data_IF_712770421589
#
_entry.id   IF_712770421589
#
_cell.length_a   1.000
_cell.length_b   1.000
_cell.length_c   1.000
_cell.angle_alpha   90.00
_cell.angle_beta   90.00
_cell.angle_gamma   90.00
#
_symmetry.space_group_name_H-M   'P 1'
#
loop_
_entity.id
_entity.type
_entity.pdbx_description
1 polymer ?
#
# COMPACT_ATOMS: atom_id res chain seq x y z
N UNK A 1 28.01 -8.54 5.86
CA UNK A 1 28.02 -9.75 4.50
C UNK A 1 27.88 -8.71 3.59
N UNK A 2 28.25 -8.78 2.66
CA UNK A 2 28.52 -8.07 0.91
C UNK A 2 26.78 -8.04 0.67
N UNK A 3 26.12 -6.84 1.03
CA UNK A 3 24.89 -6.54 0.87
C UNK A 3 24.58 -6.26 -0.93
N UNK A 4 23.69 -6.21 -1.64
CA UNK A 4 23.85 -5.63 -2.51
C UNK A 4 23.86 -4.28 -3.16
N UNK A 5 24.10 -3.29 -3.80
CA UNK A 5 23.84 -2.13 -3.63
C UNK A 5 23.46 -1.52 -4.93
N UNK A 6 22.21 -0.61 -4.27
CA UNK A 6 21.49 0.52 -5.65
C UNK A 6 22.55 1.10 -6.10
N UNK A 7 22.71 0.89 -7.21
CA UNK A 7 23.67 1.62 -8.44
C UNK A 7 23.24 3.23 -8.02
N UNK A 8 24.94 4.07 -8.35
CA UNK A 8 24.70 5.34 -7.90
C UNK A 8 24.01 5.99 -8.82
N UNK A 9 22.94 7.38 -7.97
CA UNK A 9 21.75 7.67 -8.74
C UNK A 9 22.74 9.30 -8.43
N UNK A 10 21.83 10.19 -9.87
CA UNK A 10 22.16 11.29 -9.67
C UNK A 10 21.27 12.10 -9.64
N UNK A 11 21.04 13.42 -8.70
CA UNK A 11 19.85 14.09 -8.46
C UNK A 11 20.14 15.72 -8.77
N UNK A 12 19.30 16.11 -8.99
CA UNK A 12 19.14 17.66 -8.49
C UNK A 12 19.66 17.84 -7.04
N UNK A 13 20.47 18.34 -7.00
CA UNK A 13 20.91 19.54 -5.70
C UNK A 13 19.38 19.60 -4.81
N UNK A 14 18.41 20.13 -5.21
CA UNK A 14 17.08 20.93 -4.79
C UNK A 14 16.69 19.68 -3.81
N UNK A 15 16.36 18.51 -4.76
CA UNK A 15 15.59 17.13 -4.29
C UNK A 15 17.04 16.65 -3.22
N UNK A 16 18.21 16.78 -3.06
CA UNK A 16 18.73 16.16 -2.27
C UNK A 16 18.34 16.88 -1.11
N UNK A 17 18.85 18.54 -1.24
CA UNK A 17 18.44 18.94 0.17
C UNK A 17 16.99 19.09 0.66
N UNK A 18 15.94 18.49 0.27
CA UNK A 18 14.49 18.50 0.69
C UNK A 18 14.67 17.40 1.58
N UNK A 19 15.14 15.68 0.34
CA UNK A 19 15.01 14.82 1.27
C UNK A 19 16.27 14.95 2.85
N UNK A 20 17.40 15.62 2.59
CA UNK A 20 17.69 15.90 4.16
C UNK A 20 17.05 16.71 4.92
N UNK A 21 16.52 17.65 4.97
CA UNK A 21 15.36 18.75 5.52
C UNK A 21 14.59 17.51 6.39
N UNK A 22 14.09 16.76 6.19
CA UNK A 22 12.94 16.11 6.33
C UNK A 22 13.29 15.10 7.27
N UNK A 23 14.41 14.56 7.60
CA UNK A 23 15.37 13.43 8.35
C UNK A 23 14.72 13.60 9.62
N UNK A 24 14.75 12.46 10.56
CA UNK A 24 14.52 12.46 11.95
C UNK A 24 15.96 12.34 12.70
N UNK A 25 16.43 12.59 13.82
CA UNK A 25 17.31 12.89 14.63
C UNK A 25 17.60 11.17 14.64
N UNK A 26 18.72 10.57 14.35
CA UNK A 26 19.91 9.95 14.01
C UNK A 26 19.46 8.97 12.83
N UNK A 27 18.76 9.51 11.70
CA UNK A 27 18.41 8.98 10.60
C UNK A 27 19.29 9.43 9.53
N UNK A 28 19.91 8.37 8.29
CA UNK A 28 20.31 8.61 7.39
C UNK A 28 19.72 9.17 6.29
N UNK A 29 20.49 9.61 5.32
CA UNK A 29 19.73 9.84 4.01
C UNK A 29 19.29 8.69 3.11
N UNK A 30 20.53 7.43 3.32
CA UNK A 30 20.46 5.95 2.78
C UNK A 30 19.18 5.17 3.52
N UNK A 31 19.10 5.57 4.76
CA UNK A 31 18.17 4.93 5.49
C UNK A 31 16.34 4.91 5.08
N UNK A 32 16.59 6.45 4.66
CA UNK A 32 15.49 7.45 4.63
C UNK A 32 14.86 6.53 2.80
N UNK A 33 16.03 6.44 2.09
CA UNK A 33 15.88 6.27 0.80
C UNK A 33 15.85 4.62 0.65
N UNK A 34 16.27 3.84 1.83
CA UNK A 34 15.83 2.28 1.24
C UNK A 34 14.39 2.12 1.73
N UNK A 35 13.95 3.07 2.99
CA UNK A 35 12.33 2.73 3.02
C UNK A 35 11.27 3.30 2.43
N UNK A 36 11.75 4.44 1.50
CA UNK A 36 11.29 4.98 0.12
C UNK A 36 10.81 4.02 -0.41
N UNK A 37 11.78 3.08 -1.02
CA UNK A 37 12.30 2.32 -2.32
C UNK A 37 11.24 1.20 -1.52
N UNK A 38 11.32 0.52 -0.46
CA UNK A 38 10.38 -0.52 0.18
C UNK A 38 8.84 0.25 -0.30
N UNK A 39 8.52 0.54 0.65
CA UNK A 39 7.37 1.73 0.43
C UNK A 39 6.58 2.26 -1.16
N UNK A 40 7.52 2.13 -1.90
CA UNK A 40 7.56 2.57 -3.35
C UNK A 40 7.02 1.18 -4.10
N UNK A 41 7.94 0.06 -3.47
CA UNK A 41 7.88 -1.56 -4.11
C UNK A 41 6.24 -2.09 -3.95
N UNK A 42 6.31 -1.95 -2.37
CA UNK A 42 4.85 -2.44 -1.61
C UNK A 42 3.92 -2.19 -2.55
N UNK A 43 3.76 -0.48 -2.87
CA UNK A 43 2.93 0.05 -3.69
C UNK A 43 2.28 -0.30 -4.65
N UNK A 44 3.23 -0.30 -5.37
CA UNK A 44 2.82 -0.84 -7.04
C UNK A 44 2.77 -2.61 -6.72
N UNK A 45 3.08 -2.82 -5.74
CA UNK A 45 2.98 -4.79 -5.87
C UNK A 45 1.27 -4.72 -5.96
N UNK A 46 0.86 -3.92 -4.48
CA UNK A 46 0.08 -3.88 -3.65
C UNK A 46 -1.39 -3.48 -5.18
N UNK A 47 -1.02 -2.44 -5.83
CA UNK A 47 -1.69 -2.06 -7.40
C UNK A 47 -2.05 -2.89 -8.07
N UNK A 48 -1.06 -3.38 -8.38
CA UNK A 48 -0.84 -4.61 -9.28
C UNK A 48 -2.02 -5.71 -8.87
N UNK A 49 -1.68 -6.07 -7.95
CA UNK A 49 -3.10 -7.14 -7.18
C UNK A 49 -4.30 -6.64 -7.24
N UNK A 50 -4.45 -5.85 -6.97
CA UNK A 50 -5.95 -5.02 -7.02
C UNK A 50 -6.16 -4.98 -8.44
N UNK A 51 -5.52 -4.71 -9.21
CA UNK A 51 -6.40 -4.37 -10.39
C UNK A 51 -6.36 -6.30 -11.10
N UNK A 52 -5.26 -6.65 -10.72
CA UNK A 52 -5.88 -7.80 -11.21
C UNK A 52 -7.10 -9.12 -10.59
N UNK A 53 -6.85 -9.21 -9.49
CA UNK A 53 -7.80 -8.78 -8.16
C UNK A 53 -9.28 -8.69 -8.97
N UNK A 54 -9.50 -7.27 -8.94
CA UNK A 54 -10.53 -6.60 -9.68
C UNK A 54 -11.39 -7.10 -11.01
N UNK A 55 -9.95 -7.73 -12.32
CA UNK A 55 -9.99 -8.16 -13.45
C UNK A 55 -10.88 -9.73 -13.09
N UNK A 56 -10.50 -9.89 -12.72
CA UNK A 56 -10.46 -11.40 -12.81
C UNK A 56 -11.98 -11.42 -11.77
N UNK A 57 -12.68 -10.60 -10.65
CA UNK A 57 -13.71 -10.94 -9.98
C UNK A 57 -14.76 -10.42 -11.29
N UNK A 58 -14.62 -9.41 -11.86
CA UNK A 58 -15.16 -8.78 -13.82
C UNK A 58 -16.12 -10.15 -14.37
N UNK A 59 -14.62 -10.96 -14.57
CA UNK A 59 -14.56 -11.52 -15.56
C UNK A 59 -15.51 -12.89 -15.00
N UNK A 60 -15.47 -13.10 -13.63
CA UNK A 60 -16.44 -14.40 -12.99
C UNK A 60 -17.72 -13.37 -12.58
N UNK A 61 -17.88 -12.74 -12.65
CA UNK A 61 -19.19 -11.49 -12.23
C UNK A 61 -19.94 -12.11 -14.33
N UNK A 62 -19.50 -11.77 -15.34
CA UNK A 62 -19.98 -11.93 -16.38
C UNK A 62 -20.24 -13.15 -16.90
N UNK A 63 -19.33 -14.30 -16.04
CA UNK A 63 -19.77 -15.97 -16.17
C UNK A 63 -20.84 -15.87 -15.45
N UNK A 64 -21.44 -15.66 -14.51
CA UNK A 64 -22.13 -16.52 -13.54
C UNK A 64 -23.69 -15.55 -13.32
N UNK A 65 -23.02 -14.15 -13.58
CA UNK A 65 -24.46 -13.37 -13.52
C UNK A 65 -24.27 -12.47 -12.21
N UNK A 66 -23.57 -12.88 -11.64
CA UNK A 66 -23.51 -12.56 -9.68
C UNK A 66 -23.11 -10.86 -10.01
N UNK A 67 -23.79 -10.03 -9.33
CA UNK A 67 -23.31 -9.00 -8.73
C UNK A 67 -23.89 -8.31 -8.02
N UNK A 68 -23.39 -7.72 -7.18
CA UNK A 68 -24.21 -7.31 -5.69
C UNK A 68 -24.40 -5.51 -5.97
N UNK A 69 -25.69 -5.31 -5.17
CA UNK A 69 -25.57 -3.71 -5.38
C UNK A 69 -24.39 -3.17 -4.24
N UNK A 70 -23.84 -1.86 -4.39
CA UNK A 70 -23.39 -1.14 -3.39
C UNK A 70 -24.28 -0.65 -2.28
N UNK A 71 -25.73 -0.88 -1.57
CA UNK A 71 -26.06 -0.99 -0.79
C UNK A 71 -25.80 -2.36 0.07
N UNK A 72 -25.81 -2.96 -0.42
CA UNK A 72 -26.07 -4.35 0.16
C UNK A 72 -24.15 -4.60 0.42
N UNK A 73 -23.35 -4.38 -0.12
CA UNK A 73 -22.06 -4.12 -0.15
C UNK A 73 -21.66 -3.30 1.07
N UNK A 74 -22.52 -2.08 1.28
CA UNK A 74 -22.04 -1.14 1.98
C UNK A 74 -22.58 -1.50 3.43
N UNK A 75 -23.99 -2.19 3.40
CA UNK A 75 -24.56 -2.94 4.98
C UNK A 75 -23.77 -4.37 5.62
N UNK A 76 -23.11 -5.02 4.52
CA UNK A 76 -22.44 -5.96 5.12
C UNK A 76 -20.91 -5.12 5.52
N UNK A 77 -20.03 -4.10 5.02
CA UNK A 77 -19.26 -3.68 5.42
C UNK A 77 -19.23 -2.76 7.01
N UNK A 78 -20.48 -2.11 7.05
CA UNK A 78 -20.86 -1.89 8.42
C UNK A 78 -21.03 -2.31 9.16
N UNK A 79 -22.03 -3.65 9.04
CA UNK A 79 -21.86 -5.10 9.98
C UNK A 79 -20.51 -5.61 10.35
N UNK A 80 -19.83 -5.91 9.46
CA UNK A 80 -18.00 -6.21 9.83
C UNK A 80 -17.50 -5.04 10.60
N UNK A 81 -18.07 -3.74 10.70
CA UNK A 81 -16.82 -2.94 11.43
C UNK A 81 -17.80 -3.04 12.59
N UNK A 82 -19.00 -2.93 13.01
CA UNK A 82 -19.85 -2.89 14.09
C UNK A 82 -19.18 -4.26 15.08
N UNK A 83 -19.26 -5.27 14.58
CA UNK A 83 -18.72 -6.71 15.21
C UNK A 83 -17.18 -6.34 16.04
N UNK A 84 -15.96 -5.80 14.76
CA UNK A 84 -14.62 -5.56 15.28
C UNK A 84 -14.96 -4.77 16.37
N UNK A 85 -15.70 -3.80 16.16
CA UNK A 85 -15.62 -2.48 17.51
C UNK A 85 -16.41 -3.18 18.86
N UNK A 86 -17.02 -4.23 18.52
CA UNK A 86 -18.17 -4.73 19.44
C UNK A 86 -16.68 -5.91 20.41
N UNK A 87 -15.95 -6.79 19.19
CA UNK A 87 -14.55 -7.65 19.60
C UNK A 87 -13.91 -6.63 20.57
N UNK A 88 -13.64 -5.30 20.07
CA UNK A 88 -12.24 -4.68 20.89
C UNK A 88 -12.79 -4.35 22.22
N UNK A 89 -14.03 -3.88 22.05
CA UNK A 89 -14.87 -3.23 23.76
C UNK A 89 -14.72 -4.55 24.58
N UNK A 90 -14.57 -6.02 24.47
CA UNK A 90 -14.66 -6.77 25.22
C UNK A 90 -13.07 -7.05 25.52
N UNK A 91 -12.40 -6.84 24.75
CA UNK A 91 -10.81 -6.76 25.00
C UNK A 91 -10.32 -6.05 26.20
#
# INVERSE_FOLDING_TARGET
MKTATIPSLRVDPALREAAESVLHEGESLSSFMEESLQANISRRRMQREFIARGLASYEEAQRTGGYFSSDHVQAELEDMLREAQAKEAHR
#
